data_IF_022051619085
#
_entry.id   IF_022051619085
#
_cell.length_a   1.000
_cell.length_b   1.000
_cell.length_c   1.000
_cell.angle_alpha   90.00
_cell.angle_beta   90.00
_cell.angle_gamma   90.00
#
_symmetry.space_group_name_H-M   'P 1'
#
loop_
_entity.id
_entity.type
_entity.pdbx_description
1 polymer ?
#
# COMPACT_ATOMS: atom_id res chain seq x y z
N UNK A 1 -9.17 7.67 27.90
CA UNK A 1 -8.24 8.75 28.33
C UNK A 1 -7.43 8.96 27.09
N UNK A 2 -7.37 10.36 26.60
CA UNK A 2 -6.86 10.23 25.14
C UNK A 2 -5.37 10.71 25.77
N UNK A 3 -3.90 10.10 25.64
CA UNK A 3 -2.86 10.96 26.32
C UNK A 3 -2.39 12.17 24.99
N UNK A 4 -2.24 13.09 25.51
CA UNK A 4 -1.96 14.45 24.37
C UNK A 4 -0.18 13.78 24.28
N UNK A 5 -0.76 13.83 23.38
CA UNK A 5 0.72 13.69 21.78
C UNK A 5 1.79 15.23 22.57
N UNK A 6 3.04 14.62 22.86
CA UNK A 6 3.83 15.50 22.98
C UNK A 6 4.24 16.47 21.82
N UNK A 7 3.56 17.75 21.78
CA UNK A 7 3.55 18.53 20.48
C UNK A 7 4.99 18.39 19.55
N UNK A 8 6.16 17.96 20.36
CA UNK A 8 7.35 17.52 19.54
C UNK A 8 7.33 16.84 18.46
N UNK A 9 6.46 15.32 18.56
CA UNK A 9 6.00 14.56 17.41
C UNK A 9 5.90 14.69 16.04
N UNK A 10 4.33 15.50 16.04
CA UNK A 10 4.15 15.66 14.81
C UNK A 10 4.65 17.03 14.13
N UNK A 11 5.39 17.61 15.09
CA UNK A 11 6.29 18.63 14.10
C UNK A 11 7.25 17.89 13.45
N UNK A 12 7.82 16.98 14.13
CA UNK A 12 9.17 16.27 13.46
C UNK A 12 8.15 15.44 12.38
N UNK A 13 7.46 14.60 11.97
CA UNK A 13 6.48 14.17 11.03
C UNK A 13 6.45 15.22 9.67
N UNK A 14 5.87 16.27 10.38
CA UNK A 14 5.77 16.91 9.12
C UNK A 14 7.08 17.72 8.81
N UNK A 15 8.01 17.76 9.38
CA UNK A 15 9.57 18.39 9.01
C UNK A 15 10.45 17.92 8.17
N UNK A 16 9.85 16.36 8.28
CA UNK A 16 10.79 15.41 7.22
C UNK A 16 10.37 15.25 6.37
N UNK A 17 8.83 14.81 6.32
CA UNK A 17 8.03 14.72 5.04
C UNK A 17 8.05 16.55 4.15
N UNK A 18 7.81 17.56 4.23
CA UNK A 18 8.16 18.01 3.74
C UNK A 18 9.42 18.55 3.43
N UNK A 19 10.60 18.81 4.17
CA UNK A 19 11.67 18.12 4.13
C UNK A 19 12.32 17.45 2.83
N UNK A 20 12.17 16.61 2.93
CA UNK A 20 12.36 15.27 1.86
C UNK A 20 11.44 15.83 0.68
N UNK A 21 10.23 15.88 0.74
CA UNK A 21 9.70 16.63 -0.77
C UNK A 21 9.99 17.84 -1.13
N UNK A 22 10.21 18.53 -0.80
CA UNK A 22 10.96 19.79 -1.06
C UNK A 22 12.39 20.16 -1.54
N UNK A 23 13.35 18.75 -0.64
CA UNK A 23 14.34 18.62 -1.42
C UNK A 23 14.35 17.92 -2.45
N UNK A 24 13.38 16.38 -2.51
CA UNK A 24 13.30 15.71 -3.81
C UNK A 24 12.59 17.17 -5.29
N UNK A 25 12.15 17.69 -4.83
CA UNK A 25 11.47 18.71 -6.08
C UNK A 25 12.64 19.84 -6.28
N UNK A 26 13.27 20.56 -5.58
CA UNK A 26 14.49 21.09 -5.87
C UNK A 26 15.22 20.21 -6.45
N UNK A 27 15.90 19.15 -6.18
CA UNK A 27 16.96 18.41 -6.93
C UNK A 27 16.67 18.39 -8.28
N UNK A 28 15.39 17.72 -8.07
CA UNK A 28 14.80 17.91 -10.12
C UNK A 28 15.01 18.16 -10.95
N UNK A 29 14.27 19.91 -10.05
CA UNK A 29 14.25 20.82 -10.80
C UNK A 29 15.55 21.74 -11.24
N UNK A 30 16.94 20.88 -10.85
CA UNK A 30 18.04 21.44 -11.32
C UNK A 30 18.53 20.03 -11.83
N UNK A 31 18.81 19.11 -11.63
CA UNK A 31 19.35 18.21 -12.53
C UNK A 31 17.91 16.78 -12.53
N UNK A 32 17.19 16.99 -13.53
CA UNK A 32 16.06 15.96 -13.94
C UNK A 32 16.53 14.21 -14.52
N UNK A 33 17.59 14.65 -14.52
CA UNK A 33 18.36 13.58 -15.85
C UNK A 33 18.97 12.48 -14.52
N UNK A 34 19.79 12.96 -13.81
CA UNK A 34 20.05 12.35 -12.48
C UNK A 34 19.38 11.93 -11.34
N UNK A 35 18.48 12.92 -11.01
CA UNK A 35 17.60 12.46 -10.56
C UNK A 35 16.78 11.10 -10.69
N UNK A 36 16.56 11.24 -12.35
CA UNK A 36 15.91 10.07 -12.79
C UNK A 36 16.60 8.17 -12.69
N UNK A 37 18.57 8.50 -12.38
CA UNK A 37 18.83 7.88 -12.90
C UNK A 37 19.34 7.34 -11.26
N UNK A 38 19.13 8.24 -10.72
CA UNK A 38 19.41 7.78 -9.55
C UNK A 38 18.15 6.78 -8.66
N UNK A 39 16.50 7.47 -9.50
CA UNK A 39 15.55 6.43 -8.79
C UNK A 39 15.49 5.53 -9.35
N UNK A 40 15.77 5.36 -11.05
CA UNK A 40 16.20 3.66 -11.62
C UNK A 40 16.74 2.80 -10.97
N UNK A 41 17.87 3.13 -10.68
CA UNK A 41 19.55 2.54 -9.58
C UNK A 41 18.22 2.30 -8.29
N UNK A 42 17.86 2.72 -7.31
CA UNK A 42 17.53 2.75 -6.42
C UNK A 42 15.96 1.49 -6.37
N UNK A 43 15.22 2.02 -7.54
CA UNK A 43 14.46 1.29 -8.03
C UNK A 43 14.77 -0.55 -7.99
N UNK A 44 15.81 -0.65 -9.18
CA UNK A 44 16.22 -2.06 -9.39
C UNK A 44 16.77 -2.48 -8.22
N UNK A 45 17.73 -1.95 -7.28
CA UNK A 45 18.20 -2.61 -6.00
C UNK A 45 17.12 -2.91 -5.21
N UNK A 46 15.75 -2.41 -5.16
CA UNK A 46 14.83 -2.59 -4.32
C UNK A 46 14.12 -3.71 -4.57
N UNK A 47 13.71 -3.57 -6.37
CA UNK A 47 13.29 -4.77 -6.77
C UNK A 47 13.79 -6.07 -6.21
N UNK A 48 15.55 -5.71 -6.80
CA UNK A 48 16.16 -7.46 -6.70
C UNK A 48 16.52 -7.59 -5.23
N UNK A 49 16.75 -6.90 -4.07
CA UNK A 49 16.58 -6.79 -2.87
C UNK A 49 15.66 -7.63 -2.56
N UNK A 50 14.23 -6.89 -2.42
CA UNK A 50 12.99 -7.07 -1.59
C UNK A 50 12.04 -7.68 -2.42
N UNK A 51 12.26 -7.99 -3.64
CA UNK A 51 11.14 -8.55 -4.55
C UNK A 51 10.61 -9.89 -4.05
N UNK A 52 11.71 -10.67 -3.50
CA UNK A 52 11.29 -12.33 -3.18
C UNK A 52 10.87 -12.02 -1.71
N UNK A 53 11.42 -11.42 -1.12
CA UNK A 53 10.16 -10.62 0.22
C UNK A 53 9.35 -10.39 -0.10
N UNK A 54 8.75 -9.83 -0.41
CA UNK A 54 7.24 -9.02 -1.11
C UNK A 54 6.99 -10.43 -1.84
N UNK A 55 6.92 -11.01 -2.34
CA UNK A 55 6.30 -12.09 -2.83
C UNK A 55 5.91 -13.35 -1.90
N UNK A 56 6.81 -13.43 -1.02
CA UNK A 56 6.33 -14.34 -0.17
C UNK A 56 5.41 -13.77 1.27
N UNK A 57 6.12 -12.15 1.31
CA UNK A 57 4.75 -11.51 2.09
C UNK A 57 3.48 -11.82 1.64
N UNK A 58 3.28 -11.45 0.73
CA UNK A 58 1.98 -11.39 -0.03
C UNK A 58 0.92 -12.33 0.34
N UNK A 59 1.47 -13.82 -0.19
CA UNK A 59 1.30 -14.87 -0.05
C UNK A 59 1.17 -15.29 1.76
N UNK A 60 1.93 -15.45 2.18
CA UNK A 60 1.56 -15.26 4.16
C UNK A 60 0.59 -14.90 4.43
N UNK A 61 0.36 -13.44 3.72
CA UNK A 61 -0.70 -12.33 4.17
C UNK A 61 -1.89 -12.94 3.97
N UNK A 62 -2.18 -13.46 2.63
CA UNK A 62 -3.45 -14.28 2.49
C UNK A 62 -3.56 -15.35 3.08
N UNK A 63 -2.39 -16.20 3.55
CA UNK A 63 -2.36 -17.34 4.24
C UNK A 63 -2.81 -17.20 6.27
N UNK A 64 -2.71 -15.73 6.47
CA UNK A 64 -3.35 -15.31 7.58
C UNK A 64 -4.77 -14.75 7.58
N UNK A 65 -4.87 -14.30 6.40
CA UNK A 65 -6.56 -13.96 6.44
C UNK A 65 -7.33 -15.05 6.18
N UNK A 66 -6.82 -16.01 5.27
CA UNK A 66 -7.57 -17.34 5.51
C UNK A 66 -7.80 -17.90 6.89
N UNK A 67 -6.79 -18.25 7.53
CA UNK A 67 -6.87 -19.09 9.08
C UNK A 67 -7.17 -18.13 9.79
N UNK A 68 -8.01 -16.94 9.84
CA UNK A 68 -8.39 -16.06 10.70
C UNK A 68 -9.68 -16.06 10.56
N UNK A 69 -9.64 -16.10 9.05
CA UNK A 69 -11.40 -16.49 8.43
C UNK A 69 -12.15 -17.42 9.10
N UNK A 70 -11.29 -18.63 9.04
CA UNK A 70 -11.87 -19.72 9.20
C UNK A 70 -11.96 -20.05 10.57
N UNK A 71 -10.87 -19.78 11.40
CA UNK A 71 -11.19 -19.94 12.71
C UNK A 71 -12.00 -19.50 13.85
N UNK A 72 -11.84 -19.55 15.29
CA UNK A 72 -12.31 -19.57 16.14
C UNK A 72 -12.00 -17.46 16.45
N UNK A 73 -11.00 -17.10 15.48
CA UNK A 73 -10.77 -15.30 15.67
C UNK A 73 -10.98 -14.45 14.81
N UNK A 74 -11.66 -15.28 13.53
CA UNK A 74 -12.40 -14.22 12.70
C UNK A 74 -14.32 -13.86 13.31
N UNK A 75 -14.44 -14.66 14.58
CA UNK A 75 -16.05 -14.31 15.05
C UNK A 75 -15.70 -13.37 15.99
N UNK A 76 -14.16 -12.91 16.17
CA UNK A 76 -14.22 -11.45 17.32
C UNK A 76 -14.37 -9.99 16.55
N UNK A 77 -15.11 -9.61 17.17
CA UNK A 77 -15.48 -7.92 17.30
C UNK A 77 -13.96 -6.95 17.44
N UNK A 78 -14.08 -6.82 15.93
CA UNK A 78 -13.10 -4.95 16.18
C UNK A 78 -13.84 -4.10 16.59
N UNK A 79 -13.19 -3.79 17.26
CA UNK A 79 -13.39 -2.20 18.29
C UNK A 79 -14.75 -2.40 19.34
N UNK A 80 -14.63 -1.43 20.57
CA UNK A 80 -15.52 -1.36 21.62
C UNK A 80 -17.12 -1.26 21.70
N UNK A 81 -17.59 -0.92 20.38
CA UNK A 81 -18.78 -1.34 20.06
C UNK A 81 -19.99 -2.76 19.68
N UNK A 82 -21.21 -2.86 20.18
CA UNK A 82 -22.10 -4.69 19.91
C UNK A 82 -22.31 -4.30 18.83
N UNK A 83 -22.61 -3.00 17.80
CA UNK A 83 -23.41 -3.03 16.96
C UNK A 83 -22.08 -2.69 15.37
N UNK A 84 -22.15 -2.72 14.23
CA UNK A 84 -21.78 -2.09 13.21
C UNK A 84 -22.15 -0.67 13.34
N UNK A 85 -21.09 0.22 13.32
CA UNK A 85 -21.98 1.71 12.95
C UNK A 85 -22.19 2.06 11.82
N UNK A 86 -21.74 1.25 10.70
CA UNK A 86 -22.41 1.26 9.32
C UNK A 86 -22.53 0.18 8.78
N UNK A 87 -24.14 0.69 8.37
CA UNK A 87 -24.53 -0.48 7.36
C UNK A 87 -23.59 -1.81 6.49
N UNK A 88 -23.95 -2.74 6.43
CA UNK A 88 -23.12 -3.62 5.08
C UNK A 88 -22.81 -3.59 3.99
N UNK A 89 -23.60 -2.64 3.23
CA UNK A 89 -24.16 -2.20 1.86
C UNK A 89 -23.23 -0.88 2.06
N UNK A 90 -22.97 0.02 2.55
CA UNK A 90 -22.83 0.90 2.45
C UNK A 90 -21.27 1.07 3.34
N UNK A 91 -20.98 -0.10 4.48
CA UNK A 91 -19.25 -0.55 4.63
C UNK A 91 -18.62 -0.56 2.84
N UNK A 92 -19.41 -1.89 2.15
CA UNK A 92 -18.30 -2.40 0.83
C UNK A 92 -18.50 -1.23 -0.13
N UNK A 93 -19.39 -0.07 0.15
CA UNK A 93 -19.50 0.88 -1.24
C UNK A 93 -18.49 1.58 -1.11
N UNK A 94 -17.97 2.05 0.58
CA UNK A 94 -17.16 2.81 0.65
C UNK A 94 -15.70 2.00 0.67
N UNK A 95 -15.42 0.68 1.02
CA UNK A 95 -14.05 -0.04 0.78
C UNK A 95 -13.99 -0.13 -1.14
N UNK A 96 -14.96 -0.18 -1.55
CA UNK A 96 -14.97 -0.35 -3.57
C UNK A 96 -14.57 0.96 -3.85
N UNK A 97 -15.31 1.80 -3.71
CA UNK A 97 -14.75 3.46 -3.92
C UNK A 97 -13.25 3.86 -3.45
N UNK A 98 -13.06 3.51 -2.63
CA UNK A 98 -11.48 3.70 -2.00
C UNK A 98 -10.76 3.05 -2.40
N UNK A 99 -10.97 2.17 -2.65
CA UNK A 99 -9.77 1.09 -3.29
C UNK A 99 -9.21 0.94 -4.95
N UNK A 100 -11.00 1.18 -5.75
CA UNK A 100 -10.70 1.39 -7.25
C UNK A 100 -10.15 3.11 -7.35
N UNK A 101 -10.53 3.93 -6.87
CA UNK A 101 -9.83 5.33 -7.63
C UNK A 101 -8.09 4.66 -7.23
N UNK A 102 -7.81 4.12 -6.61
CA UNK A 102 -6.25 4.54 -6.42
C UNK A 102 -5.20 3.46 -7.79
N UNK A 103 -6.10 4.22 -8.88
CA UNK A 103 -5.50 3.91 -10.13
C UNK A 103 -5.72 2.18 -10.70
N UNK A 104 -6.81 2.07 -10.19
CA UNK A 104 -7.25 0.24 -10.88
C UNK A 104 -7.75 0.76 -11.66
N UNK A 105 -8.55 1.63 -12.13
CA UNK A 105 -9.25 1.78 -13.71
C UNK A 105 -8.21 1.47 -14.76
N UNK A 106 -6.99 2.25 -14.46
CA UNK A 106 -5.89 2.56 -15.70
C UNK A 106 -5.35 1.02 -15.84
N UNK A 107 -4.41 0.51 -15.25
CA UNK A 107 -4.32 -0.78 -15.13
C UNK A 107 -5.34 -2.12 -14.70
N UNK A 108 -6.62 -1.36 -14.97
CA UNK A 108 -7.49 -2.97 -15.08
C UNK A 108 -7.49 -3.02 -16.76
N UNK A 109 -7.20 -2.24 -17.57
CA UNK A 109 -7.25 -2.35 -19.01
C UNK A 109 -5.37 -2.52 -19.48
N UNK A 110 -5.08 -1.55 -19.21
CA UNK A 110 -2.91 -1.84 -19.05
C UNK A 110 -2.37 -3.06 -19.16
N UNK A 111 -2.87 -3.40 -17.94
CA UNK A 111 -1.69 -4.11 -17.50
C UNK A 111 -1.94 -5.97 -18.45
N UNK A 112 -3.37 -6.75 -18.54
CA UNK A 112 -3.63 -7.56 -19.47
C UNK A 112 -2.84 -7.04 -20.81
N UNK A 113 -3.17 -5.89 -21.50
CA UNK A 113 -2.83 -5.67 -22.59
C UNK A 113 -1.17 -5.91 -22.60
N UNK A 114 -0.62 -5.16 -21.60
CA UNK A 114 1.02 -5.31 -21.17
C UNK A 114 1.26 -7.00 -20.96
N UNK A 115 0.76 -7.76 -20.32
CA UNK A 115 1.21 -9.13 -20.30
C UNK A 115 0.91 -9.69 -21.66
N UNK A 116 0.26 -9.38 -22.03
CA UNK A 116 -0.31 -10.49 -24.02
C UNK A 116 0.99 -9.58 -24.89
N UNK A 117 1.23 -8.73 -24.64
CA UNK A 117 2.43 -8.09 -25.07
C UNK A 117 3.60 -8.19 -25.04
N UNK A 118 4.09 -8.95 -23.89
CA UNK A 118 4.55 -8.96 -22.81
C UNK A 118 5.19 -10.24 -21.56
N UNK A 119 4.91 -11.59 -22.38
CA UNK A 119 4.88 -12.43 -21.19
C UNK A 119 5.01 -12.43 -20.48
N UNK A 120 4.58 -12.86 -19.10
CA UNK A 120 5.30 -13.17 -17.88
C UNK A 120 6.12 -14.26 -17.70
N UNK A 121 7.62 -13.79 -17.69
CA UNK A 121 8.37 -14.45 -16.99
C UNK A 121 7.60 -16.33 -16.85
N UNK A 122 7.46 -16.74 -16.29
CA UNK A 122 6.19 -17.91 -15.71
C UNK A 122 6.26 -18.46 -16.83
N UNK A 123 5.51 -17.69 -18.13
CA UNK A 123 5.32 -18.43 -18.77
C UNK A 123 6.07 -19.20 -20.11
N UNK A 124 6.15 -20.44 -20.60
CA UNK A 124 6.69 -21.00 -21.39
C UNK A 124 6.38 -21.21 -22.67
N UNK A 125 6.94 -21.47 -23.93
CA UNK A 125 6.45 -22.33 -25.00
C UNK A 125 5.04 -21.35 -25.17
N UNK A 126 4.94 -20.48 -25.46
CA UNK A 126 4.11 -19.54 -25.82
C UNK A 126 4.43 -18.13 -26.46
N UNK A 127 4.08 -18.29 -27.58
CA UNK A 127 4.44 -16.73 -28.22
C UNK A 127 3.51 -15.32 -27.65
N UNK A 128 4.32 -14.51 -27.62
CA UNK A 128 3.15 -13.05 -27.35
C UNK A 128 2.62 -13.07 -28.76
N UNK A 129 0.87 -12.00 -28.17
CA UNK A 129 0.56 -11.46 -29.29
C UNK A 129 -0.38 -12.42 -30.00
N UNK A 130 -0.09 -14.23 -29.64
CA UNK A 130 -1.41 -15.19 -30.32
C UNK A 130 -3.42 -15.43 -29.21
N UNK A 131 -3.54 -15.84 -30.22
CA UNK A 131 -4.44 -16.48 -29.21
C UNK A 131 -4.43 -17.21 -27.67
N UNK A 132 -3.37 -18.21 -27.86
CA UNK A 132 -2.79 -18.73 -26.47
C UNK A 132 -2.21 -18.07 -25.34
N UNK A 133 -1.85 -16.76 -25.53
CA UNK A 133 -1.36 -15.72 -24.74
C UNK A 133 -2.39 -15.07 -23.65
N UNK A 134 -3.61 -15.20 -24.16
CA UNK A 134 -4.26 -14.35 -24.05
C UNK A 134 -4.80 -14.67 -22.32
N UNK A 135 -4.81 -16.23 -22.43
CA UNK A 135 -5.27 -16.82 -20.98
C UNK A 135 -3.94 -16.30 -20.13
N UNK A 136 -3.06 -16.79 -20.35
CA UNK A 136 -1.50 -16.33 -19.35
C UNK A 136 -1.72 -14.94 -19.15
N UNK A 137 -1.82 -13.70 -19.84
CA UNK A 137 -1.91 -12.45 -19.66
C UNK A 137 -2.54 -11.97 -18.37
N UNK A 138 -4.13 -12.44 -18.88
CA UNK A 138 -5.24 -12.38 -18.23
C UNK A 138 -5.20 -12.93 -16.56
N UNK A 139 -4.46 -14.27 -16.94
CA UNK A 139 -3.84 -15.24 -15.21
C UNK A 139 -3.26 -14.36 -14.56
N UNK A 140 -2.02 -13.54 -14.87
CA UNK A 140 -1.23 -12.93 -14.38
C UNK A 140 -1.94 -11.48 -13.73
N UNK A 141 -2.76 -10.95 -14.22
CA UNK A 141 -3.43 -9.57 -14.48
C UNK A 141 -4.11 -10.40 -13.19
N UNK A 142 -5.06 -10.91 -13.03
CA UNK A 142 -5.95 -11.50 -11.71
C UNK A 142 -5.59 -11.84 -10.42
N UNK A 143 -3.85 -12.48 -10.91
CA UNK A 143 -3.24 -12.28 -9.29
C UNK A 143 -2.74 -11.39 -9.13
N UNK A 144 -2.64 -10.39 -9.35
CA UNK A 144 -2.30 -8.92 -9.05
C UNK A 144 -3.54 -8.54 -8.14
N UNK A 145 -4.43 -8.36 -8.87
CA UNK A 145 -5.80 -7.43 -8.46
C UNK A 145 -6.66 -8.51 -7.88
N UNK A 146 -6.21 -9.88 -7.39
CA UNK A 146 -6.53 -10.57 -6.80
C UNK A 146 -6.92 -11.00 -5.41
N UNK A 147 -7.05 -12.34 -4.76
CA UNK A 147 -7.03 -12.67 -3.63
C UNK A 147 -5.72 -11.85 -2.83
N UNK A 148 -4.44 -11.63 -3.08
CA UNK A 148 -3.13 -11.31 -2.66
C UNK A 148 -3.47 -10.00 -2.34
N UNK A 149 -3.83 -9.42 -3.12
CA UNK A 149 -4.06 -7.80 -3.17
C UNK A 149 -4.88 -7.23 -1.97
N UNK A 150 -5.99 -7.93 -2.17
CA UNK A 150 -6.97 -7.46 -1.41
C UNK A 150 -6.48 -8.38 0.63
N UNK A 151 -6.44 -9.49 0.67
CA UNK A 151 -5.40 -9.46 1.71
C UNK A 151 -4.66 -8.25 2.37
N UNK A 152 -3.82 -7.94 1.60
CA UNK A 152 -2.55 -7.23 1.96
C UNK A 152 -3.34 -5.68 2.24
N UNK A 153 -4.09 -4.92 1.94
CA UNK A 153 -4.99 -4.24 2.26
C UNK A 153 -6.09 -4.28 3.50
N UNK A 154 -6.86 -5.59 3.50
CA UNK A 154 -7.94 -5.71 4.26
C UNK A 154 -7.74 -5.86 5.66
N UNK A 155 -6.84 -7.06 5.63
CA UNK A 155 -6.26 -7.81 6.80
C UNK A 155 -5.30 -7.85 7.97
N UNK A 156 -4.15 -7.77 7.51
CA UNK A 156 -3.13 -7.75 9.03
C UNK A 156 -2.89 -6.54 9.40
N UNK A 157 -2.86 -5.34 8.40
CA UNK A 157 -2.83 -3.90 9.12
C UNK A 157 -4.10 -3.84 9.81
N UNK A 158 -5.11 -3.82 9.18
CA UNK A 158 -6.38 -3.29 9.67
C UNK A 158 -6.87 -4.19 10.85
N UNK A 159 -6.42 -5.19 11.10
CA UNK A 159 -6.31 -5.71 12.34
C UNK A 159 -6.02 -5.57 13.36
N UNK A 160 -4.37 -5.82 13.15
CA UNK A 160 -3.57 -4.83 13.99
C UNK A 160 -3.53 -3.45 14.55
N UNK A 161 -3.98 -2.36 13.50
CA UNK A 161 -4.09 -0.83 13.55
C UNK A 161 -5.95 -0.96 14.75
N UNK A 162 -6.83 -1.87 14.47
CA UNK A 162 -7.89 -2.18 15.11
C UNK A 162 -7.71 -2.62 16.66
N UNK A 163 -6.74 -3.19 16.90
CA UNK A 163 -6.21 -3.74 17.92
C UNK A 163 -5.37 -2.94 19.04
N UNK A 164 -4.30 -2.18 18.14
CA UNK A 164 -3.59 -1.53 18.75
C UNK A 164 -4.65 -0.05 19.70
N UNK A 165 -5.17 0.50 18.52
CA UNK A 165 -6.28 1.68 19.15
C UNK A 165 -7.57 1.56 19.93
N UNK A 166 -7.89 0.17 19.86
CA UNK A 166 -8.71 -0.65 20.68
C UNK A 166 -8.73 -0.91 22.29
N UNK A 167 -7.41 -1.30 22.06
CA UNK A 167 -7.14 -2.42 22.94
C UNK A 167 -5.70 -2.01 23.92
N UNK A 168 -5.18 -1.14 22.84
CA UNK A 168 -3.76 0.07 23.15
C UNK A 168 -3.55 1.05 24.00
N UNK A 169 -4.97 1.44 23.32
CA UNK A 169 -5.47 3.19 23.46
C UNK A 169 -4.36 3.95 22.47
N UNK A 170 -3.71 3.46 21.88
CA UNK A 170 -2.81 3.99 20.67
C UNK A 170 -3.14 4.92 19.86
N UNK A 171 -3.34 5.98 19.03
CA UNK A 171 -3.59 6.46 18.12
C UNK A 171 -3.24 5.76 16.74
N UNK A 172 -4.61 6.11 15.94
CA UNK A 172 -4.50 5.33 14.09
C UNK A 172 -3.55 6.11 13.56
N UNK A 173 -2.31 6.07 13.54
CA UNK A 173 -0.97 6.40 12.93
C UNK A 173 -0.18 4.88 12.15
N UNK A 174 0.98 5.01 11.05
CA UNK A 174 1.48 3.97 10.88
C UNK A 174 1.89 3.78 11.86
N UNK A 175 2.97 3.96 12.73
CA UNK A 175 3.64 3.86 13.67
C UNK A 175 2.69 2.32 14.56
N UNK A 176 1.56 2.55 14.45
CA UNK A 176 0.38 1.73 15.26
C UNK A 176 0.86 0.39 14.65
N UNK A 177 1.15 0.14 13.61
CA UNK A 177 1.20 -1.27 13.07
C UNK A 177 2.61 -1.87 14.17
N UNK A 178 3.48 -1.48 14.38
CA UNK A 178 4.45 -2.19 15.38
C UNK A 178 3.83 -2.08 16.73
N UNK A 179 3.11 -1.79 17.16
CA UNK A 179 2.29 -1.85 18.54
C UNK A 179 2.58 -3.09 19.03
N UNK A 180 2.14 -4.46 18.39
CA UNK A 180 2.22 -5.72 19.35
C UNK A 180 4.05 -6.12 19.84
N UNK A 181 4.58 -5.18 18.82
CA UNK A 181 6.44 -5.75 19.06
C UNK A 181 7.12 -5.00 20.22
N UNK A 182 6.46 -3.43 19.95
CA UNK A 182 7.28 -2.40 20.62
C UNK A 182 5.85 -1.65 21.81
N UNK A 183 5.00 -2.27 22.23
CA UNK A 183 3.78 -1.62 23.04
C UNK A 183 3.56 0.23 22.41
N UNK A 184 3.12 1.20 23.79
CA UNK A 184 3.39 2.56 23.58
C UNK A 184 4.72 3.13 23.08
N UNK A 185 5.73 1.90 23.04
CA UNK A 185 7.14 3.11 23.36
C UNK A 185 7.14 4.42 22.30
N UNK A 186 6.60 3.52 20.68
CA UNK A 186 6.97 4.53 19.81
C UNK A 186 5.61 5.61 19.76
N UNK A 187 4.96 6.19 21.06
CA UNK A 187 3.98 7.05 20.54
C UNK A 187 4.83 8.43 21.46
N UNK A 188 5.90 7.97 22.13
CA UNK A 188 6.21 9.52 22.55
C UNK A 188 7.90 9.23 21.83
N UNK A 189 8.03 8.41 21.43
CA UNK A 189 9.52 8.39 20.72
C UNK A 189 9.87 8.58 19.36
N UNK A 190 11.24 9.30 19.05
CA UNK A 190 11.25 10.29 17.89
C UNK A 190 11.13 9.11 16.81
N UNK A 191 11.65 7.65 16.93
CA UNK A 191 11.65 6.70 15.55
C UNK A 191 9.94 6.60 15.38
N UNK A 192 9.15 7.23 16.05
CA UNK A 192 8.23 6.95 15.56
C UNK A 192 7.16 8.09 14.28
N UNK A 193 7.96 9.24 15.04
CA UNK A 193 7.93 10.04 13.62
C UNK A 193 8.52 9.82 12.31
N UNK A 194 9.46 9.46 12.65
CA UNK A 194 10.41 8.56 11.20
C UNK A 194 9.23 7.93 10.40
N UNK A 195 8.74 6.58 11.08
CA UNK A 195 8.10 5.86 10.60
C UNK A 195 6.96 6.10 9.81
N UNK A 196 5.92 7.26 10.69
CA UNK A 196 4.58 7.73 9.98
C UNK A 196 5.43 9.12 8.72
N UNK A 197 6.55 10.01 9.38
CA UNK A 197 7.34 10.23 7.78
C UNK A 197 7.23 9.55 6.75
N UNK A 198 8.06 8.00 6.60
CA UNK A 198 8.30 6.83 5.99
C UNK A 198 7.02 6.95 5.11
N UNK A 199 6.02 6.75 6.17
CA UNK A 199 4.56 5.98 5.18
C UNK A 199 4.04 6.90 4.25
N UNK A 200 4.00 8.51 5.00
CA UNK A 200 3.89 9.60 4.05
C UNK A 200 4.37 9.83 2.73
N UNK A 201 5.14 9.75 3.02
CA UNK A 201 6.42 10.19 1.86
C UNK A 201 5.77 8.85 0.76
N UNK A 202 6.02 7.24 1.07
CA UNK A 202 5.53 6.66 0.51
C UNK A 202 4.29 6.59 0.05
N UNK A 203 3.21 7.02 0.61
CA UNK A 203 2.14 7.52 0.41
C UNK A 203 1.67 8.44 -0.70
N UNK A 204 2.37 9.40 -0.77
CA UNK A 204 2.53 10.64 -1.63
C UNK A 204 2.98 10.24 -2.76
N UNK A 205 4.32 9.56 -2.63
CA UNK A 205 5.27 9.03 -4.36
C UNK A 205 3.84 8.43 -4.97
N UNK A 206 3.34 7.28 -4.15
CA UNK A 206 2.44 6.35 -4.94
C UNK A 206 1.17 6.85 -5.29
N UNK A 207 0.70 8.07 -4.91
CA UNK A 207 -0.30 8.58 -5.21
C UNK A 207 0.03 9.94 -6.26
N UNK A 208 0.42 10.77 -6.27
CA UNK A 208 0.93 11.96 -7.19
C UNK A 208 1.71 11.24 -8.60
N UNK A 209 2.25 10.02 -8.79
CA UNK A 209 2.62 9.34 -9.92
C UNK A 209 1.43 9.36 -11.68
N UNK A 210 0.28 8.86 -10.04
CA UNK A 210 -1.22 8.69 -11.04
C UNK A 210 -1.85 9.76 -11.47
N UNK A 211 -1.92 10.69 -10.44
CA UNK A 211 -1.75 12.32 -10.98
C UNK A 211 -1.83 13.18 -11.81
N UNK A 212 -0.55 12.63 -11.98
CA UNK A 212 0.68 13.28 -12.97
C UNK A 212 -0.11 12.39 -14.67
N UNK A 213 -0.29 11.38 -14.73
CA UNK A 213 -0.12 10.54 -16.17
C UNK A 213 -1.50 10.85 -16.15
N UNK A 214 -2.65 11.14 -15.41
CA UNK A 214 -4.05 11.72 -15.89
C UNK A 214 -4.09 13.27 -16.26
N UNK A 215 -3.29 13.97 -15.66
CA UNK A 215 -3.53 15.78 -16.00
C UNK A 215 -2.56 15.88 -17.39
N UNK A 216 -1.78 14.73 -17.51
CA UNK A 216 -1.14 14.78 -18.94
C UNK A 216 -1.59 14.12 -20.03
N UNK A 217 -2.92 13.41 -19.68
CA UNK A 217 -3.88 12.91 -21.16
C UNK A 217 -4.95 13.88 -21.31
N UNK A 218 -5.35 14.86 -19.81
CA UNK A 218 -6.10 16.00 -20.47
C UNK A 218 -5.33 17.30 -21.34
N UNK A 219 -4.05 18.04 -20.93
CA UNK A 219 -3.57 18.34 -21.49
C UNK A 219 -3.15 18.47 -23.11
N UNK A 220 -2.98 16.92 -23.40
CA UNK A 220 -3.01 16.47 -24.67
C UNK A 220 -3.83 16.08 -25.90
N UNK A 221 -5.17 16.16 -24.88
CA UNK A 221 -6.57 16.04 -25.63
C UNK A 221 -7.33 17.43 -25.88
#
# INVERSE_FOLDING_TARGET
MLTKTPKGADKTVSTLTIGFLSLFLLFSLFDMSHMRQVIDTLFAASTDTFGPFWQWLMVLNLLIALLIAGSRWGKQRLGAQSTPSIGTFRWLAMIMCTLLAGGGVFWSAAEPIYHFMTLPPSVEGVDPQTAEAVVPALSQSFMHWGFLAWAALGTLATIVLMYAHHQGGVKLRPRALLYPLVGNKLEQHWLGAVIDACAIIAVAAGTIGRLVSWLHSWATA
#
